data_IF_124786653148
#
_entry.id   IF_124786653148
#
_cell.length_a   1.000
_cell.length_b   1.000
_cell.length_c   1.000
_cell.angle_alpha   90.00
_cell.angle_beta   90.00
_cell.angle_gamma   90.00
#
_symmetry.space_group_name_H-M   'P 1'
#
loop_
_entity.id
_entity.type
_entity.pdbx_description
1 polymer ?
#
# COMPACT_ATOMS: atom_id res chain seq x y z
N UNK A 1 -12.39 -10.99 -30.59
CA UNK A 1 -13.39 -10.27 -28.81
C UNK A 1 -12.11 -9.68 -28.34
N UNK A 2 -12.14 -8.41 -28.30
CA UNK A 2 -11.28 -7.39 -27.42
C UNK A 2 -11.27 -7.52 -25.69
N UNK A 3 -11.72 -8.37 -25.03
CA UNK A 3 -11.29 -8.83 -23.67
C UNK A 3 -10.83 -7.74 -22.65
N UNK A 4 -11.00 -6.28 -22.93
CA UNK A 4 -10.24 -5.17 -22.29
C UNK A 4 -11.31 -4.85 -21.15
N UNK A 5 -10.66 -5.08 -19.87
CA UNK A 5 -11.04 -4.79 -18.52
C UNK A 5 -10.62 -3.76 -18.05
N UNK A 6 -9.48 -3.21 -19.00
CA UNK A 6 -8.93 -2.60 -18.51
C UNK A 6 -8.75 -0.96 -19.59
N UNK A 7 -9.40 0.17 -19.95
CA UNK A 7 -9.19 1.10 -21.11
C UNK A 7 -8.72 2.51 -20.68
N UNK A 8 -8.03 2.62 -21.43
CA UNK A 8 -7.06 4.22 -20.61
C UNK A 8 -7.71 4.95 -21.52
N UNK A 9 -9.11 6.66 -20.94
CA UNK A 9 -9.88 7.24 -21.47
C UNK A 9 -9.89 8.55 -20.48
N UNK A 10 -10.13 9.45 -21.06
CA UNK A 10 -10.40 10.74 -20.50
C UNK A 10 -11.36 10.73 -19.29
N UNK A 11 -11.21 11.36 -18.54
CA UNK A 11 -12.17 12.06 -17.45
C UNK A 11 -13.40 11.89 -18.00
N UNK A 12 -15.32 11.40 -17.53
CA UNK A 12 -16.18 11.98 -18.00
C UNK A 12 -17.14 12.73 -16.79
N UNK A 13 -17.32 14.55 -17.54
CA UNK A 13 -17.90 15.07 -16.21
C UNK A 13 -18.14 14.33 -14.92
N UNK A 14 -18.16 14.97 -13.85
CA UNK A 14 -18.78 14.30 -12.46
C UNK A 14 -18.31 13.03 -11.96
N UNK A 15 -17.24 12.09 -12.87
CA UNK A 15 -16.68 11.07 -12.15
C UNK A 15 -15.76 11.37 -10.96
N UNK A 16 -15.25 10.89 -9.97
CA UNK A 16 -14.09 11.62 -9.07
C UNK A 16 -12.78 11.07 -8.97
N UNK A 17 -12.08 11.52 -9.09
CA UNK A 17 -10.78 11.35 -9.49
C UNK A 17 -10.13 11.13 -8.19
N UNK A 18 -9.71 9.53 -8.15
CA UNK A 18 -9.33 8.83 -7.29
C UNK A 18 -7.69 9.06 -7.31
N UNK A 19 -7.29 9.63 -8.34
CA UNK A 19 -5.85 9.87 -8.21
C UNK A 19 -5.33 10.88 -7.63
N UNK A 20 -5.44 12.32 -7.83
CA UNK A 20 -5.00 13.46 -7.00
C UNK A 20 -5.82 13.55 -5.11
N UNK A 21 -6.37 11.98 -5.16
CA UNK A 21 -7.25 12.36 -3.52
C UNK A 21 -6.05 11.30 -3.11
N UNK A 22 -5.80 10.64 -3.84
CA UNK A 22 -4.96 9.64 -3.44
C UNK A 22 -3.78 9.95 -2.90
N UNK A 23 -2.90 10.86 -4.21
CA UNK A 23 -1.79 11.80 -3.73
C UNK A 23 -1.28 12.26 -2.56
N UNK A 24 -2.34 13.38 -2.76
CA UNK A 24 -2.71 14.20 -1.55
C UNK A 24 -2.42 13.45 -0.18
N UNK A 25 -3.50 12.53 -0.21
CA UNK A 25 -3.73 11.91 1.13
C UNK A 25 -2.30 11.01 1.58
N UNK A 26 -1.57 10.64 0.62
CA UNK A 26 -0.41 10.18 0.93
C UNK A 26 0.70 10.69 0.86
N UNK A 27 0.63 12.25 0.19
CA UNK A 27 1.99 13.48 0.74
C UNK A 27 1.38 14.03 2.32
N UNK A 28 0.11 14.02 2.32
CA UNK A 28 0.14 14.19 3.75
C UNK A 28 0.41 13.58 5.12
N UNK A 29 0.29 12.31 4.73
CA UNK A 29 0.42 11.09 5.63
C UNK A 29 2.39 10.79 5.70
N UNK A 30 2.48 11.34 4.72
CA UNK A 30 4.30 10.97 4.43
C UNK A 30 5.26 12.11 5.38
N UNK A 31 4.34 13.62 4.96
CA UNK A 31 5.05 14.16 5.69
C UNK A 31 3.94 14.60 7.11
N UNK A 32 3.42 13.70 7.71
CA UNK A 32 3.14 13.65 9.17
C UNK A 32 4.29 12.72 9.52
N UNK A 33 4.75 11.54 9.13
CA UNK A 33 5.08 10.51 9.39
C UNK A 33 6.83 11.29 9.65
N UNK A 34 7.38 12.65 8.62
CA UNK A 34 8.98 12.79 8.63
C UNK A 34 8.77 14.21 9.63
N UNK A 35 7.46 14.84 10.00
CA UNK A 35 7.54 15.72 11.20
C UNK A 35 7.64 14.94 12.38
N UNK A 36 6.82 14.37 12.42
CA UNK A 36 7.07 13.47 13.80
C UNK A 36 8.02 12.67 14.10
N UNK A 37 9.18 12.23 13.05
CA UNK A 37 10.37 11.88 12.94
C UNK A 37 11.36 12.99 13.00
N UNK A 38 11.07 14.06 12.96
CA UNK A 38 11.81 15.38 12.89
C UNK A 38 11.71 15.90 14.34
N UNK A 39 11.15 16.12 15.08
CA UNK A 39 10.31 15.93 16.92
C UNK A 39 11.02 14.86 17.37
N UNK A 40 11.39 13.64 17.03
CA UNK A 40 12.18 13.09 18.12
C UNK A 40 10.71 11.61 18.68
N UNK A 41 9.57 12.00 18.37
CA UNK A 41 8.24 11.16 19.12
C UNK A 41 8.33 9.68 19.11
N UNK A 42 8.17 9.17 20.60
CA UNK A 42 8.34 7.94 20.66
C UNK A 42 7.84 7.12 19.08
N UNK A 43 8.53 6.00 18.86
CA UNK A 43 7.69 5.29 17.94
C UNK A 43 6.16 4.44 18.10
N UNK A 44 5.46 4.61 18.08
CA UNK A 44 4.40 3.68 18.14
C UNK A 44 4.61 2.54 18.20
N UNK A 45 4.30 1.93 19.44
CA UNK A 45 4.44 0.56 19.72
C UNK A 45 2.87 -0.18 19.30
N UNK A 46 3.35 -1.39 19.09
CA UNK A 46 1.85 -2.33 18.85
C UNK A 46 1.10 -2.79 19.92
N UNK A 47 0.24 -2.47 20.23
CA UNK A 47 -0.82 -2.50 21.40
C UNK A 47 -1.42 -3.64 21.37
N UNK A 48 -1.36 -4.41 20.30
CA UNK A 48 -1.69 -5.41 19.47
C UNK A 48 -0.79 -6.90 20.46
N UNK A 49 0.25 -6.71 20.12
CA UNK A 49 1.48 -7.42 20.71
C UNK A 49 1.70 -7.20 21.66
N UNK A 50 1.67 -5.76 22.54
CA UNK A 50 2.09 -5.65 23.86
C UNK A 50 1.14 -5.95 24.61
N UNK A 51 -0.60 -6.40 24.45
CA UNK A 51 -1.22 -6.54 25.22
C UNK A 51 -1.66 -8.52 25.05
N UNK A 52 -1.80 -8.92 24.09
CA UNK A 52 -2.34 -10.35 23.03
C UNK A 52 -1.03 -10.91 22.92
N UNK A 53 0.24 -10.64 23.45
CA UNK A 53 1.95 -11.57 23.23
C UNK A 53 1.60 -11.77 21.42
N UNK A 54 0.88 -11.61 20.21
CA UNK A 54 0.39 -11.82 19.27
C UNK A 54 0.92 -10.97 18.37
N UNK A 55 1.35 -10.99 17.35
CA UNK A 55 1.75 -10.28 16.36
C UNK A 55 0.65 -10.20 15.07
N UNK A 56 0.02 -8.95 15.15
CA UNK A 56 -1.21 -8.77 13.79
C UNK A 56 -0.19 -8.97 13.01
N UNK A 57 -0.81 -8.90 11.47
CA UNK A 57 -0.08 -9.28 10.06
C UNK A 57 -0.07 -7.72 9.49
N UNK A 58 0.09 -6.60 10.52
CA UNK A 58 1.02 -5.02 9.95
C UNK A 58 1.80 -5.18 11.15
N UNK A 59 2.22 -6.06 12.12
CA UNK A 59 3.46 -5.88 13.22
C UNK A 59 4.74 -5.47 12.73
N UNK A 60 5.24 -4.45 13.07
CA UNK A 60 6.55 -3.93 12.16
C UNK A 60 6.42 -3.31 10.94
N UNK A 61 5.42 -2.45 10.78
CA UNK A 61 5.09 -1.88 9.22
C UNK A 61 6.34 -0.79 9.62
N UNK A 62 5.89 0.14 10.76
CA UNK A 62 6.57 0.87 11.11
C UNK A 62 8.73 1.03 10.64
N UNK A 63 9.22 -0.55 10.95
CA UNK A 63 10.00 -0.85 10.80
C UNK A 63 10.38 -0.95 9.29
N UNK A 64 9.79 -1.73 8.64
CA UNK A 64 9.60 -1.99 7.33
C UNK A 64 9.51 -0.92 6.74
N UNK A 65 8.81 0.24 7.01
CA UNK A 65 8.58 1.02 6.24
C UNK A 65 10.03 2.44 6.57
N UNK A 66 10.46 2.54 7.53
CA UNK A 66 12.00 2.88 7.99
C UNK A 66 13.04 2.29 7.15
N UNK A 67 12.71 1.04 6.81
CA UNK A 67 13.97 0.01 6.40
C UNK A 67 13.85 0.52 4.51
N UNK A 68 12.92 0.66 3.73
CA UNK A 68 12.22 1.29 2.89
C UNK A 68 12.74 2.48 2.86
N UNK A 69 12.93 3.30 3.67
CA UNK A 69 13.09 4.93 3.69
C UNK A 69 14.70 5.17 3.23
N UNK A 70 15.86 4.05 3.89
CA UNK A 70 16.72 3.31 4.10
C UNK A 70 17.96 2.88 2.24
N UNK A 71 16.03 2.99 1.76
CA UNK A 71 16.77 1.97 0.99
C UNK A 71 16.97 0.79 0.86
N UNK A 72 16.69 0.02 1.87
CA UNK A 72 17.12 -1.02 2.01
C UNK A 72 15.43 -2.19 1.80
N UNK A 73 15.50 -2.45 0.75
CA UNK A 73 14.26 -3.39 0.46
C UNK A 73 13.87 -4.80 1.12
N UNK A 74 15.08 -5.36 1.01
CA UNK A 74 15.47 -6.72 1.78
C UNK A 74 15.23 -7.02 2.94
N UNK A 75 15.83 -6.19 3.89
CA UNK A 75 15.06 -5.85 5.37
C UNK A 75 13.59 -5.58 5.13
N UNK A 76 13.19 -4.12 5.03
CA UNK A 76 11.73 -3.90 4.69
C UNK A 76 11.44 -5.40 4.68
N UNK A 77 11.39 -6.48 3.40
CA UNK A 77 10.18 -7.11 3.30
C UNK A 77 10.31 -8.44 4.15
N UNK A 78 11.97 -8.78 5.40
CA UNK A 78 12.21 -9.66 5.94
C UNK A 78 11.38 -9.08 7.19
N UNK A 79 10.97 -7.60 7.50
CA UNK A 79 10.36 -6.93 9.04
C UNK A 79 8.80 -7.36 8.93
N UNK A 80 8.62 -7.37 7.52
CA UNK A 80 6.66 -7.35 7.12
C UNK A 80 6.52 -7.16 5.62
N UNK A 81 6.63 -8.49 4.86
CA UNK A 81 6.57 -8.51 3.45
C UNK A 81 5.44 -8.07 3.03
N UNK A 82 3.88 -8.16 3.69
CA UNK A 82 2.69 -7.28 3.11
C UNK A 82 2.94 -5.87 3.35
N UNK A 83 3.31 -5.67 4.14
CA UNK A 83 3.61 -3.82 4.31
C UNK A 83 4.60 -3.38 3.10
N UNK A 84 5.87 -3.98 3.17
CA UNK A 84 6.68 -3.77 2.14
C UNK A 84 6.18 -3.86 0.64
N UNK A 85 5.24 -4.36 0.31
CA UNK A 85 4.52 -4.21 -0.76
C UNK A 85 3.44 -3.46 -1.09
N UNK A 86 3.01 -3.21 -0.17
CA UNK A 86 2.12 -1.80 0.09
C UNK A 86 2.22 -0.76 0.20
N UNK A 87 3.48 -0.54 0.51
CA UNK A 87 4.61 1.07 0.72
C UNK A 87 5.29 0.91 -1.17
N UNK A 88 5.62 0.03 -1.18
CA UNK A 88 5.98 -0.21 -3.20
C UNK A 88 4.94 0.30 -4.14
N UNK A 89 3.49 -0.88 -3.68
CA UNK A 89 2.63 -0.09 -4.23
C UNK A 89 1.91 1.05 -3.99
N UNK A 90 2.10 1.89 -2.98
CA UNK A 90 1.76 3.45 -2.90
C UNK A 90 2.37 4.10 -3.52
N UNK A 91 4.21 4.05 -3.70
CA UNK A 91 5.03 4.70 -4.30
C UNK A 91 4.52 4.59 -5.83
N UNK A 92 4.59 3.12 -6.44
CA UNK A 92 4.58 3.29 -7.50
C UNK A 92 3.02 4.05 -8.16
N UNK A 93 2.50 3.65 -7.49
CA UNK A 93 1.13 4.15 -7.61
C UNK A 93 0.54 6.21 -7.49
N UNK A 94 1.59 6.49 -6.44
CA UNK A 94 1.83 7.81 -6.55
C UNK A 94 2.61 8.48 -7.50
N UNK A 95 3.69 7.63 -8.28
CA UNK A 95 4.38 8.32 -9.54
C UNK A 95 3.45 7.79 -10.88
N UNK A 96 2.70 7.00 -10.55
CA UNK A 96 1.75 7.07 -11.87
C UNK A 96 0.95 8.18 -12.22
N UNK A 97 0.12 8.56 -10.70
CA UNK A 97 -0.85 9.91 -10.39
C UNK A 97 0.24 10.80 -10.84
N UNK A 98 1.32 11.45 -10.50
CA UNK A 98 1.83 12.18 -10.57
C UNK A 98 2.37 12.69 -11.96
N UNK A 99 2.91 11.09 -12.96
CA UNK A 99 3.07 11.73 -14.29
C UNK A 99 1.59 11.79 -15.10
N UNK A 100 0.62 11.16 -14.61
CA UNK A 100 -0.58 10.86 -15.18
C UNK A 100 -1.23 12.81 -15.20
N UNK A 101 -0.75 13.49 -13.74
CA UNK A 101 -1.45 14.92 -13.65
C UNK A 101 -0.66 15.86 -14.30
N UNK A 102 1.03 15.48 -14.89
CA UNK A 102 2.15 16.42 -15.27
C UNK A 102 1.45 16.12 -16.56
N UNK A 103 1.47 15.20 -16.82
CA UNK A 103 1.73 14.79 -18.42
C UNK A 103 0.52 14.58 -19.20
N UNK A 104 -0.85 14.94 -18.13
CA UNK A 104 -2.23 14.97 -18.66
C UNK A 104 -2.75 13.80 -20.04
N UNK A 105 -2.02 12.32 -19.28
CA UNK A 105 -2.43 11.40 -19.94
C UNK A 105 -3.43 10.63 -20.01
N UNK A 106 -4.11 9.53 -20.64
CA UNK A 106 -5.69 8.92 -20.57
C UNK A 106 -5.09 7.95 -19.46
N UNK A 107 -6.32 8.36 -18.60
CA UNK A 107 -6.18 7.64 -17.48
C UNK A 107 -6.37 6.17 -17.40
N UNK A 108 -6.10 4.81 -16.76
CA UNK A 108 -6.23 3.83 -16.58
C UNK A 108 -7.38 3.88 -15.74
N UNK A 109 -8.66 3.34 -16.09
CA UNK A 109 -10.10 3.02 -15.55
C UNK A 109 -10.83 1.11 -15.97
N UNK A 110 -10.94 0.44 -14.30
CA UNK A 110 -11.57 -0.70 -14.56
C UNK A 110 -12.80 -0.59 -14.97
N UNK A 111 -13.31 -1.51 -16.34
CA UNK A 111 -14.68 -1.29 -16.37
C UNK A 111 -15.36 -2.21 -16.50
N UNK A 112 -16.27 -2.96 -15.81
CA UNK A 112 -16.82 -3.87 -15.62
C UNK A 112 -16.35 -5.02 -15.40
N UNK A 113 -15.15 -4.82 -14.45
CA UNK A 113 -14.34 -5.87 -13.80
C UNK A 113 -15.65 -7.32 -13.74
N UNK A 114 -15.22 -8.63 -13.98
CA UNK A 114 -16.59 -9.68 -13.68
C UNK A 114 -16.21 -9.86 -12.14
N UNK A 115 -17.50 -10.20 -11.60
CA UNK A 115 -17.26 -10.73 -10.11
C UNK A 115 -16.34 -11.89 -9.98
N UNK A 116 -15.96 -13.08 -10.74
CA UNK A 116 -15.47 -14.14 -10.81
C UNK A 116 -13.36 -13.87 -10.68
N UNK A 117 -13.27 -12.24 -11.02
CA UNK A 117 -12.30 -11.91 -11.20
C UNK A 117 -11.93 -10.92 -9.75
N UNK A 118 -12.94 -10.18 -9.40
CA UNK A 118 -13.12 -9.96 -8.38
C UNK A 118 -12.13 -10.43 -6.85
N UNK A 119 -13.29 -11.40 -7.11
CA UNK A 119 -13.55 -12.85 -6.30
C UNK A 119 -11.96 -13.35 -5.92
N UNK A 120 -11.32 -13.69 -7.33
CA UNK A 120 -9.57 -14.39 -7.13
C UNK A 120 -9.35 -13.27 -6.82
N UNK A 121 -9.15 -11.96 -7.20
CA UNK A 121 -8.33 -11.23 -6.22
C UNK A 121 -8.79 -11.00 -4.83
N UNK A 122 -9.73 -10.25 -4.11
CA UNK A 122 -10.38 -10.88 -2.71
C UNK A 122 -9.87 -12.26 -1.91
N UNK A 123 -9.41 -13.56 -3.07
CA UNK A 123 -8.91 -14.72 -2.35
C UNK A 123 -8.14 -14.54 -2.36
N UNK A 124 -6.87 -14.12 -3.63
CA UNK A 124 -5.47 -14.17 -3.31
C UNK A 124 -5.05 -12.68 -2.12
N UNK A 125 -5.44 -11.38 -1.64
CA UNK A 125 -5.40 -10.55 -0.87
C UNK A 125 -5.43 -10.94 0.37
N UNK A 126 -6.65 -12.22 1.03
CA UNK A 126 -7.10 -13.03 1.83
C UNK A 126 -5.70 -13.76 2.18
N UNK A 127 -5.41 -14.57 0.89
CA UNK A 127 -4.14 -15.39 1.18
C UNK A 127 -2.54 -14.58 1.61
N UNK A 128 -2.39 -13.69 0.53
CA UNK A 128 -1.35 -12.75 1.61
C UNK A 128 -1.00 -12.16 3.05
N UNK A 129 -2.53 -11.91 3.00
CA UNK A 129 -2.33 -11.53 4.25
C UNK A 129 -2.04 -13.28 5.75
N UNK A 130 -2.96 -14.09 5.34
CA UNK A 130 -2.76 -14.99 6.23
C UNK A 130 -1.16 -15.56 6.17
N UNK A 131 -0.38 -15.80 4.78
CA UNK A 131 0.80 -16.12 4.43
C UNK A 131 2.11 -15.04 5.46
N UNK A 132 1.31 -13.90 5.09
CA UNK A 132 1.90 -12.79 5.88
C UNK A 132 2.25 -13.10 7.47
N UNK A 133 0.93 -13.16 8.10
CA UNK A 133 0.50 -13.45 9.30
C UNK A 133 1.02 -14.85 10.11
N UNK A 134 1.07 -16.01 9.26
CA UNK A 134 2.31 -17.30 9.78
C UNK A 134 3.45 -16.87 9.56
N UNK A 135 3.98 -16.39 8.52
CA UNK A 135 5.35 -15.49 8.42
C UNK A 135 5.91 -15.16 9.36
N UNK A 136 4.88 -13.87 10.36
CA UNK A 136 5.33 -13.07 11.24
C UNK A 136 5.23 -13.62 12.57
N UNK A 137 4.55 -14.65 12.57
CA UNK A 137 4.01 -15.60 13.81
C UNK A 137 5.83 -16.47 14.04
N UNK A 138 5.94 -17.28 12.80
CA UNK A 138 7.33 -17.55 13.25
C UNK A 138 8.40 -16.78 13.41
N UNK A 139 8.50 -15.73 12.80
CA UNK A 139 9.89 -15.08 12.91
C UNK A 139 9.54 -14.44 13.41
N UNK A 140 8.40 -13.75 14.88
CA UNK A 140 8.98 -12.70 15.53
C UNK A 140 8.31 -13.50 17.36
N UNK A 141 8.64 -14.88 17.25
CA UNK A 141 8.00 -15.52 18.63
C UNK A 141 9.31 -14.77 19.35
#
# INVERSE_FOLDING_TARGET
MRSGWITARTLKPGETDFEPWFLLASSLFGLGCLVWLGFGLPWPHCWVRHLLGIPCPTCGSTRSALALAHGNIGRSFQLNPLMCLVYLGAIGFDLYAAAVLIFRTKRIRFIAVPKWTQQIVASVIVAAVLVNWIYLLCTMR
#
